data_IF_760081368783
#
_entry.id   IF_760081368783
#
_cell.length_a   1.000
_cell.length_b   1.000
_cell.length_c   1.000
_cell.angle_alpha   90.00
_cell.angle_beta   90.00
_cell.angle_gamma   90.00
#
_symmetry.space_group_name_H-M   'P 1'
#
loop_
_entity.id
_entity.type
_entity.pdbx_description
1 polymer ?
#
# COMPACT_ATOMS: atom_id res chain seq x y z
N UNK A 1 -37.46 38.29 -44.26
CA UNK A 1 -37.14 36.79 -44.05
C UNK A 1 -36.17 36.57 -44.60
N UNK A 2 -34.90 35.83 -43.86
CA UNK A 2 -33.82 35.69 -44.07
C UNK A 2 -33.22 35.11 -42.47
N UNK A 3 -33.44 33.35 -42.83
CA UNK A 3 -33.23 32.86 -41.95
C UNK A 3 -31.14 32.53 -41.67
N UNK A 4 -30.72 33.04 -40.61
CA UNK A 4 -29.18 32.71 -40.71
C UNK A 4 -28.97 31.96 -39.06
N UNK A 5 -28.84 30.20 -39.14
CA UNK A 5 -28.32 29.73 -38.38
C UNK A 5 -26.90 29.62 -38.47
N UNK A 6 -26.83 30.08 -36.85
CA UNK A 6 -25.59 30.11 -36.16
C UNK A 6 -24.73 29.31 -35.51
N UNK A 7 -24.58 27.69 -35.91
CA UNK A 7 -23.94 26.78 -34.93
C UNK A 7 -23.23 26.73 -33.92
N UNK A 8 -23.79 26.33 -32.55
CA UNK A 8 -23.34 26.58 -31.71
C UNK A 8 -22.49 24.75 -31.60
N UNK A 9 -21.24 25.34 -31.81
CA UNK A 9 -19.73 24.27 -31.65
C UNK A 9 -19.60 24.27 -30.26
N UNK A 10 -20.23 23.47 -29.58
CA UNK A 10 -19.90 22.81 -28.51
C UNK A 10 -18.37 22.19 -28.21
N UNK A 11 -17.53 22.70 -28.05
CA UNK A 11 -16.14 22.34 -27.73
C UNK A 11 -16.10 21.32 -26.38
N UNK A 12 -16.40 20.35 -26.48
CA UNK A 12 -16.26 19.31 -25.95
C UNK A 12 -14.69 19.23 -25.31
N UNK A 13 -14.55 19.96 -24.55
CA UNK A 13 -12.81 19.85 -24.05
C UNK A 13 -13.20 18.32 -22.56
N UNK A 14 -12.75 17.10 -23.11
CA UNK A 14 -12.51 16.34 -22.51
C UNK A 14 -11.43 16.43 -21.63
N UNK A 15 -11.67 17.24 -20.04
CA UNK A 15 -10.62 17.29 -19.25
C UNK A 15 -10.25 15.74 -19.02
N UNK A 16 -8.74 16.03 -19.53
CA UNK A 16 -7.99 15.03 -19.33
C UNK A 16 -7.86 15.03 -17.92
N UNK A 17 -8.34 14.53 -17.33
CA UNK A 17 -7.80 14.00 -15.91
C UNK A 17 -6.88 13.55 -15.62
N UNK A 18 -5.27 13.85 -15.59
CA UNK A 18 -4.22 12.98 -15.62
C UNK A 18 -4.59 12.05 -14.40
N UNK A 19 -4.85 10.82 -14.65
CA UNK A 19 -4.87 9.62 -13.66
C UNK A 19 -4.06 9.90 -12.67
N UNK A 20 -3.95 10.19 -11.40
CA UNK A 20 -2.49 10.57 -10.25
C UNK A 20 -2.48 9.35 -10.38
N UNK A 21 -1.04 8.86 -10.49
CA UNK A 21 -0.26 7.88 -10.76
C UNK A 21 0.15 7.79 -9.25
N UNK A 22 -0.82 7.02 -8.09
CA UNK A 22 -0.98 6.89 -7.04
C UNK A 22 -0.96 5.23 -6.92
N UNK A 23 -0.28 5.04 -6.52
CA UNK A 23 -0.40 2.92 -6.05
C UNK A 23 -1.50 2.98 -5.41
N UNK A 24 -1.80 1.56 -6.19
CA UNK A 24 -3.04 0.92 -5.16
C UNK A 24 -3.21 -0.26 -4.44
N UNK A 25 -3.61 -0.82 -3.63
CA UNK A 25 -3.71 -1.87 -3.27
C UNK A 25 -5.30 -3.12 -2.88
N UNK A 26 -4.47 -3.86 -3.62
CA UNK A 26 -5.56 -5.06 -3.33
C UNK A 26 -6.73 -5.45 -2.23
N UNK A 27 -7.43 -5.66 -2.09
CA UNK A 27 -7.74 -6.52 -0.51
C UNK A 27 -6.67 -7.91 -0.32
N UNK A 28 -6.37 -7.75 1.03
CA UNK A 28 -5.71 -8.83 1.45
C UNK A 28 -6.12 -9.58 1.50
N UNK A 29 -5.52 -10.95 1.22
CA UNK A 29 -5.93 -12.57 1.50
C UNK A 29 -5.49 -12.79 2.71
N UNK A 30 -6.06 -13.06 3.78
CA UNK A 30 -5.67 -13.61 5.04
C UNK A 30 -5.94 -15.54 5.17
N UNK A 31 -5.24 -16.05 5.35
CA UNK A 31 -5.71 -17.15 5.85
C UNK A 31 -4.22 -17.99 7.09
N UNK A 32 -5.16 -18.64 7.79
CA UNK A 32 -4.49 -19.26 8.79
C UNK A 32 -3.90 -20.50 8.24
N UNK A 33 -2.34 -20.49 8.58
CA UNK A 33 -1.22 -21.21 8.54
C UNK A 33 -0.96 -22.32 9.26
N UNK A 34 -0.30 -23.29 9.25
CA UNK A 34 0.17 -24.72 10.24
C UNK A 34 1.29 -24.11 11.54
N UNK A 35 1.41 -24.27 12.15
CA UNK A 35 1.73 -24.43 13.16
C UNK A 35 1.26 -23.02 14.13
N UNK A 36 0.17 -22.44 14.00
CA UNK A 36 -0.52 -21.43 14.63
C UNK A 36 -0.06 -20.26 13.76
N UNK A 37 0.30 -20.18 13.17
CA UNK A 37 0.84 -18.67 12.10
C UNK A 37 -0.96 -18.32 11.18
N UNK A 38 -0.36 -17.36 10.68
CA UNK A 38 -1.39 -16.50 10.05
C UNK A 38 -0.60 -15.39 8.98
N UNK A 39 -1.04 -15.95 7.79
CA UNK A 39 -0.41 -15.19 6.21
C UNK A 39 -1.43 -14.12 5.79
N UNK A 40 -0.78 -13.25 5.79
CA UNK A 40 -1.61 -11.69 4.72
C UNK A 40 -0.70 -11.86 3.54
N UNK A 41 -1.10 -11.36 2.64
CA UNK A 41 -0.98 -10.99 1.18
C UNK A 41 -1.83 -10.17 0.86
N UNK A 42 -1.51 -9.13 0.16
CA UNK A 42 -1.68 -7.98 -1.11
C UNK A 42 -0.72 -7.96 -2.50
N UNK A 43 -1.61 -7.47 -3.27
CA UNK A 43 -1.06 -7.04 -4.22
C UNK A 43 -1.04 -5.44 -4.42
N UNK A 44 0.14 -4.96 -4.37
CA UNK A 44 0.29 -3.52 -5.02
C UNK A 44 0.60 -3.43 -6.45
N UNK A 45 0.06 -1.75 -7.16
CA UNK A 45 0.03 -1.57 -8.51
C UNK A 45 -0.07 -0.04 -8.69
N UNK A 46 0.14 0.61 -9.89
CA UNK A 46 -0.32 1.76 -10.24
C UNK A 46 0.86 3.06 -9.62
N UNK A 47 2.18 1.95 -9.50
CA UNK A 47 3.54 2.67 -9.20
C UNK A 47 3.78 4.14 -9.75
N UNK A 48 4.12 5.05 -9.53
CA UNK A 48 4.82 6.19 -10.51
C UNK A 48 6.03 5.76 -10.54
N UNK A 49 6.77 5.25 -11.78
CA UNK A 49 8.06 4.74 -12.37
C UNK A 49 9.11 5.83 -11.48
N UNK A 50 8.93 7.16 -11.40
CA UNK A 50 9.87 7.91 -10.51
C UNK A 50 9.43 7.81 -9.04
N UNK A 51 9.09 7.10 -8.26
CA UNK A 51 8.15 7.31 -6.99
C UNK A 51 8.97 6.81 -6.21
N UNK A 52 9.02 7.02 -4.87
CA UNK A 52 10.02 6.34 -3.68
C UNK A 52 8.81 5.74 -2.72
N UNK A 53 8.78 4.47 -2.67
CA UNK A 53 7.87 3.85 -1.78
C UNK A 53 8.43 3.21 -0.27
N UNK A 54 6.94 2.85 0.68
CA UNK A 54 7.31 1.92 1.34
C UNK A 54 6.21 1.12 1.44
N UNK A 55 6.43 -0.28 1.35
CA UNK A 55 5.44 -1.13 1.66
C UNK A 55 5.88 -1.73 3.12
N UNK A 56 4.54 -1.46 4.03
CA UNK A 56 4.65 -2.07 5.37
C UNK A 56 3.47 -2.93 6.08
N UNK A 57 3.51 -3.70 7.08
CA UNK A 57 2.84 -4.33 8.08
C UNK A 57 3.33 -4.12 9.29
N UNK A 58 1.79 -3.65 9.94
CA UNK A 58 2.75 -3.80 11.77
C UNK A 58 1.53 -2.99 12.15
N UNK A 59 1.59 -3.07 13.74
CA UNK A 59 0.61 -2.58 14.64
C UNK A 59 0.32 -0.80 14.78
N UNK A 60 -0.58 -0.32 15.31
CA UNK A 60 -0.52 1.22 15.72
C UNK A 60 0.17 1.90 16.76
N UNK A 61 1.47 0.87 17.75
CA UNK A 61 2.36 0.77 17.99
C UNK A 61 2.89 -0.79 18.72
N UNK A 62 4.35 0.09 18.65
CA UNK A 62 4.68 -1.35 19.22
C UNK A 62 5.73 -2.17 18.22
N UNK A 63 5.93 -3.63 18.00
CA UNK A 63 6.90 -4.23 17.19
C UNK A 63 5.91 -5.49 17.43
N UNK A 64 5.88 -6.18 16.26
CA UNK A 64 5.54 -7.84 15.86
C UNK A 64 6.64 -8.52 15.80
N UNK A 65 6.42 -9.88 16.74
CA UNK A 65 7.81 -10.87 16.93
C UNK A 65 7.67 -11.69 15.92
N UNK A 66 8.23 -12.33 15.52
CA UNK A 66 8.51 -13.82 14.77
C UNK A 66 8.06 -13.40 13.61
N UNK A 67 7.76 -12.10 13.08
CA UNK A 67 7.07 -12.01 11.72
C UNK A 67 8.27 -12.47 10.63
N UNK A 68 7.76 -12.65 9.40
CA UNK A 68 8.51 -13.42 8.08
C UNK A 68 7.87 -12.40 6.73
N UNK A 69 8.81 -11.62 6.14
CA UNK A 69 8.03 -11.05 5.43
C UNK A 69 8.76 -11.45 3.60
N UNK A 70 7.69 -11.27 3.06
CA UNK A 70 8.40 -11.37 1.74
C UNK A 70 7.60 -10.53 0.65
N UNK A 71 8.28 -9.91 -0.13
CA UNK A 71 8.12 -8.71 -1.47
C UNK A 71 8.27 -9.68 -2.76
N UNK A 72 7.14 -9.86 -3.31
CA UNK A 72 7.69 -10.59 -4.92
C UNK A 72 7.22 -9.79 -5.40
N UNK A 73 8.10 -9.31 -7.19
CA UNK A 73 8.21 -8.87 -8.55
C UNK A 73 7.43 -10.01 -8.94
N UNK A 74 6.37 -9.79 -10.23
CA UNK A 74 5.70 -11.16 -10.90
C UNK A 74 6.16 -12.80 -10.44
N UNK A 75 5.94 -12.70 -8.94
CA UNK A 75 6.34 -14.26 -8.46
C UNK A 75 7.45 -14.63 -7.98
N UNK A 76 8.38 -13.70 -8.01
CA UNK A 76 10.19 -13.78 -7.97
C UNK A 76 9.97 -12.73 -6.53
N UNK A 77 10.47 -14.04 -5.72
CA UNK A 77 10.94 -13.11 -4.53
C UNK A 77 12.08 -11.88 -5.27
N UNK A 78 12.18 -10.43 -4.29
CA UNK A 78 13.10 -9.30 -4.32
C UNK A 78 13.57 -9.64 -3.27
N UNK A 79 14.83 -9.64 -3.16
CA UNK A 79 16.33 -9.04 -2.38
C UNK A 79 16.29 -8.07 -1.99
N UNK A 80 15.14 -7.29 -0.95
CA UNK A 80 15.45 -5.92 -0.17
C UNK A 80 15.78 -6.12 1.14
N UNK A 81 16.57 -5.07 1.79
CA UNK A 81 16.59 -5.29 3.22
C UNK A 81 15.36 -4.93 3.99
N UNK A 82 14.71 -5.73 4.85
CA UNK A 82 13.52 -5.46 6.10
C UNK A 82 14.14 -4.11 6.50
N UNK A 83 13.21 -3.07 6.71
CA UNK A 83 13.34 -2.10 7.74
C UNK A 83 11.91 -2.17 8.70
N UNK A 84 12.53 -1.10 10.06
CA UNK A 84 11.37 -0.38 11.01
C UNK A 84 11.09 0.54 10.49
N UNK A 85 10.28 1.12 10.06
CA UNK A 85 9.77 2.62 9.94
C UNK A 85 8.31 2.96 10.73
N UNK A 86 8.00 4.30 11.31
CA UNK A 86 6.92 4.61 12.13
C UNK A 86 6.40 5.58 10.32
N UNK A 87 5.10 5.74 9.73
CA UNK A 87 4.35 6.02 9.58
C UNK A 87 3.05 6.76 9.81
N UNK A 88 3.47 8.12 9.75
CA UNK A 88 2.65 9.59 9.98
C UNK A 88 1.80 9.47 9.03
N UNK A 89 0.65 10.31 9.42
CA UNK A 89 -0.49 10.95 8.38
C UNK A 89 -2.01 9.54 8.26
N UNK A 90 -1.39 8.70 9.43
CA UNK A 90 -2.57 7.67 9.29
C UNK A 90 -4.09 8.37 9.40
N UNK A 91 -3.87 9.40 10.43
CA UNK A 91 -5.45 10.32 10.75
C UNK A 91 -6.19 10.31 9.38
N UNK A 92 -5.49 10.41 8.49
CA UNK A 92 -6.67 10.52 6.86
C UNK A 92 -7.25 9.33 6.85
N UNK A 93 -7.18 8.08 7.33
CA UNK A 93 -7.10 6.92 7.09
C UNK A 93 -8.01 6.01 8.14
N UNK A 94 -7.76 6.60 9.53
CA UNK A 94 -7.53 5.35 10.60
C UNK A 94 -7.86 6.30 11.82
N UNK A 95 -8.01 7.17 11.82
CA UNK A 95 -7.72 8.72 13.00
C UNK A 95 -7.15 7.85 14.10
N UNK A 96 -6.09 7.89 13.68
CA UNK A 96 -4.19 7.56 14.84
C UNK A 96 -3.40 8.31 14.38
N UNK A 97 -2.74 8.74 14.39
CA UNK A 97 -1.56 9.87 14.34
C UNK A 97 -0.14 8.98 13.96
N UNK A 98 -0.13 7.75 13.87
CA UNK A 98 0.79 6.66 13.43
C UNK A 98 0.61 5.49 13.44
N UNK A 99 1.36 4.76 12.84
CA UNK A 99 1.21 3.22 13.00
C UNK A 99 3.14 2.54 12.88
N UNK A 100 3.42 1.49 13.72
CA UNK A 100 5.03 1.39 13.67
C UNK A 100 4.62 0.29 12.71
N UNK A 101 5.64 -0.21 11.86
CA UNK A 101 5.49 -0.90 10.74
C UNK A 101 6.99 -1.26 10.16
N UNK A 102 6.90 -2.72 9.75
CA UNK A 102 8.02 -3.73 9.39
C UNK A 102 7.71 -3.90 8.29
N UNK A 103 8.69 -3.74 7.03
CA UNK A 103 8.29 -3.58 5.69
C UNK A 103 9.55 -3.27 4.50
N UNK A 104 9.47 -3.11 3.61
CA UNK A 104 10.53 -2.48 2.68
C UNK A 104 10.16 -1.50 1.99
N UNK A 105 11.53 -0.66 1.87
CA UNK A 105 11.59 0.24 0.81
C UNK A 105 11.97 0.22 -0.60
N UNK A 106 10.97 0.72 -1.53
CA UNK A 106 11.11 0.39 -3.05
C UNK A 106 11.48 1.37 -3.71
N UNK A 107 12.39 1.59 -4.04
CA UNK A 107 12.82 2.68 -5.29
C UNK A 107 13.78 1.73 -6.60
N UNK A 108 13.51 3.19 -7.28
CA UNK A 108 14.49 3.04 -8.68
C UNK A 108 14.02 1.23 -9.25
N UNK A 109 15.23 0.68 -9.58
CA UNK A 109 14.86 -0.56 -10.12
C UNK A 109 13.87 -1.66 -9.61
N UNK A 110 13.24 -1.45 -8.60
CA UNK A 110 12.28 -2.83 -7.55
C UNK A 110 11.02 -2.37 -7.84
N UNK A 111 11.09 -1.14 -8.16
CA UNK A 111 9.30 0.05 -8.73
C UNK A 111 9.46 -1.04 -10.16
N UNK A 112 7.71 -1.72 -10.25
CA UNK A 112 7.71 -2.44 -11.46
C UNK A 112 7.16 -1.55 -12.39
N UNK A 113 7.09 -1.77 -13.57
CA UNK A 113 6.49 -0.96 -14.80
C UNK A 113 5.34 -0.64 -14.58
N UNK A 114 5.07 0.35 -15.25
CA UNK A 114 3.29 0.60 -14.98
C UNK A 114 1.76 -0.33 -14.92
N UNK A 115 2.13 -1.37 -15.93
CA UNK A 115 1.12 -2.43 -15.41
C UNK A 115 1.77 -3.75 -14.57
N UNK A 116 3.14 -3.36 -13.91
CA UNK A 116 3.49 -4.67 -13.03
C UNK A 116 2.76 -4.25 -11.70
N UNK A 117 3.28 -5.53 -11.02
CA UNK A 117 2.66 -5.48 -9.48
C UNK A 117 3.65 -6.16 -8.50
N UNK A 118 3.24 -5.64 -7.30
CA UNK A 118 4.42 -6.07 -6.12
C UNK A 118 3.24 -7.14 -5.20
N UNK A 119 3.70 -7.81 -4.98
CA UNK A 119 2.98 -8.75 -4.07
C UNK A 119 3.54 -9.26 -2.67
N UNK A 120 2.95 -8.70 -1.47
CA UNK A 120 3.78 -8.55 -0.29
C UNK A 120 3.28 -9.63 0.60
N UNK A 121 3.55 -10.47 1.22
CA UNK A 121 3.32 -11.47 2.09
C UNK A 121 3.81 -11.24 2.99
N UNK A 122 3.21 -11.05 4.32
CA UNK A 122 3.60 -11.23 5.86
C UNK A 122 2.75 -12.92 5.92
N UNK A 123 3.91 -13.30 7.36
CA UNK A 123 3.41 -14.54 8.28
C UNK A 123 3.88 -14.10 10.00
N UNK A 124 2.53 -14.27 10.33
CA UNK A 124 2.77 -14.12 11.92
C UNK A 124 2.23 -14.64 12.87
N UNK A 125 2.97 -15.21 14.05
CA UNK A 125 2.54 -16.19 14.48
C UNK A 125 0.78 -15.50 15.25
N UNK A 126 -0.13 -16.44 14.96
CA UNK A 126 -1.26 -15.88 15.68
C UNK A 126 -1.18 -15.50 17.11
N UNK A 127 -0.25 -15.98 18.07
CA UNK A 127 0.10 -15.62 19.65
C UNK A 127 0.76 -14.21 19.47
N UNK A 128 1.10 -13.76 18.63
CA UNK A 128 1.78 -12.45 18.44
C UNK A 128 0.71 -11.31 17.97
N UNK A 129 0.09 -11.76 17.43
CA UNK A 129 -1.19 -11.10 16.76
C UNK A 129 -2.21 -10.93 18.01
N UNK A 130 -2.61 -12.20 18.68
CA UNK A 130 -3.48 -11.70 20.03
C UNK A 130 -3.19 -10.83 20.63
N UNK A 131 -1.72 -10.12 20.73
CA UNK A 131 -1.32 -9.22 21.71
C UNK A 131 -1.65 -7.81 21.19
N UNK A 132 -2.00 -7.49 19.77
CA UNK A 132 -1.95 -6.00 18.95
C UNK A 132 -3.46 -6.90 18.68
N UNK A 133 -4.92 -5.38 18.91
CA UNK A 133 -6.37 -5.10 18.70
C UNK A 133 -6.30 -5.04 17.05
N UNK A 134 -5.50 -4.54 16.72
CA UNK A 134 -5.44 -4.29 14.96
C UNK A 134 -4.04 -4.15 14.34
N UNK A 135 -3.73 -4.49 13.04
CA UNK A 135 -2.88 -4.50 12.63
C UNK A 135 -3.01 -4.18 10.94
N UNK A 136 -1.98 -2.78 10.56
CA UNK A 136 -2.49 -2.55 9.31
C UNK A 136 -1.67 -2.93 8.52
N UNK A 137 -1.78 -2.62 6.54
CA UNK A 137 -1.19 -3.23 6.16
C UNK A 137 -1.18 -1.98 4.57
N UNK A 138 -0.05 -1.10 4.42
CA UNK A 138 0.00 -0.13 3.38
C UNK A 138 0.88 0.04 2.60
N UNK A 139 1.03 1.13 1.23
CA UNK A 139 1.85 1.76 1.03
C UNK A 139 1.49 3.12 0.93
N UNK A 140 2.76 3.95 1.02
CA UNK A 140 3.14 5.40 1.08
C UNK A 140 3.93 5.62 0.04
N UNK A 141 3.96 6.54 0.38
CA UNK A 141 5.15 7.34 -1.28
C UNK A 141 5.73 8.07 -0.68
N UNK A 142 7.14 8.81 -1.09
CA UNK A 142 7.74 10.27 -0.68
C UNK A 142 7.15 10.99 -1.63
N UNK A 143 7.08 12.69 -0.89
CA UNK A 143 6.50 13.95 -1.58
C UNK A 143 7.58 14.64 -1.53
N UNK A 144 8.40 14.53 -0.41
CA UNK A 144 9.72 15.68 -0.02
C UNK A 144 10.61 15.05 1.18
N UNK A 145 11.84 15.88 1.36
CA UNK A 145 13.15 15.24 2.00
C UNK A 145 12.67 14.30 3.26
N UNK A 146 11.51 13.97 4.13
CA UNK A 146 10.90 13.97 4.68
C UNK A 146 9.39 13.68 4.93
N UNK A 147 8.59 13.78 3.80
CA UNK A 147 7.28 13.62 4.04
C UNK A 147 6.56 12.29 2.89
N UNK A 148 6.17 11.78 3.63
CA UNK A 148 5.88 10.19 3.58
C UNK A 148 3.85 10.17 3.49
N UNK A 149 3.20 9.91 2.64
CA UNK A 149 1.60 9.98 2.59
C UNK A 149 1.56 8.41 2.11
N UNK A 150 0.37 8.26 2.84
CA UNK A 150 0.14 6.60 2.77
C UNK A 150 -0.90 7.04 1.02
N UNK A 151 -0.50 6.09 0.32
CA UNK A 151 -1.39 5.80 -0.78
C UNK A 151 -2.65 5.23 -0.78
N UNK A 152 -2.20 3.89 -0.36
CA UNK A 152 -3.19 2.72 -0.13
C UNK A 152 -2.96 2.09 1.22
N UNK A 153 -3.92 2.06 1.70
CA UNK A 153 -3.71 0.86 3.20
C UNK A 153 -5.21 0.25 3.70
N UNK A 154 -4.86 -0.92 4.53
CA UNK A 154 -6.06 -0.98 5.61
C UNK A 154 -5.70 -1.32 6.48
N UNK A 155 -6.94 -1.35 7.78
CA UNK A 155 -6.71 -1.92 8.85
C UNK A 155 -7.96 -2.82 9.51
N UNK A 156 -6.87 -4.02 9.94
CA UNK A 156 -7.24 -5.12 10.19
C UNK A 156 -7.35 -5.56 11.30
N UNK A 157 -8.33 -5.96 12.26
CA UNK A 157 -8.68 -6.37 13.45
C UNK A 157 -9.05 -8.02 13.80
N UNK A 158 -8.87 -8.12 14.81
CA UNK A 158 -9.08 -9.47 15.45
C UNK A 158 -9.89 -10.90 14.70
N UNK A 159 -11.05 -10.16 14.15
CA UNK A 159 -12.03 -10.81 13.64
C UNK A 159 -11.93 -11.44 12.26
N UNK A 160 -10.70 -10.85 11.65
CA UNK A 160 -9.56 -11.60 11.01
C UNK A 160 -8.75 -12.97 10.86
N UNK A 161 -8.67 -13.57 11.62
CA UNK A 161 -7.59 -14.59 12.27
C UNK A 161 -7.80 -15.25 13.54
#
# INVERSE_FOLDING_TARGET
MKKLLLVTLVLSSCLFVAAQDRATMSSPVIRAMPEGNVSFSAQFSDFASNGDYRIGFGPATGKLEGVKLELLKDGTAVTLTQSSFEQGYASNWWNISKVSLLGFHVAGPNIPPKSGKLTFRVTVPKVELDKHKKVYMLVARKYGEDVWYIEDGVEMDESYW
#
